data_IF_408481379554
#
_entry.id   IF_408481379554
#
_cell.length_a   1.000
_cell.length_b   1.000
_cell.length_c   1.000
_cell.angle_alpha   90.00
_cell.angle_beta   90.00
_cell.angle_gamma   90.00
#
_symmetry.space_group_name_H-M   'P 1'
#
loop_
_entity.id
_entity.type
_entity.pdbx_description
1 polymer ?
#
# COMPACT_ATOMS: atom_id res chain seq x y z
N UNK A 1 -11.95 -11.56 11.84
CA UNK A 1 -11.11 -12.31 10.71
C UNK A 1 -11.72 -12.32 9.34
N UNK A 2 -11.31 -12.07 8.46
CA UNK A 2 -11.81 -12.26 6.68
C UNK A 2 -10.94 -12.53 5.67
N UNK A 3 -12.08 -13.67 5.16
CA UNK A 3 -11.20 -14.15 3.71
C UNK A 3 -11.98 -13.16 2.44
N UNK A 4 -11.00 -12.70 1.32
CA UNK A 4 -11.79 -11.91 -0.02
C UNK A 4 -10.98 -12.42 -1.21
N UNK A 5 -11.82 -12.71 -2.30
CA UNK A 5 -11.36 -13.16 -3.43
C UNK A 5 -12.00 -12.01 -4.39
N UNK A 6 -11.29 -11.57 -5.47
CA UNK A 6 -12.10 -11.04 -6.41
C UNK A 6 -10.98 -11.05 -7.99
N UNK A 7 -11.88 -11.05 -9.15
CA UNK A 7 -11.40 -11.71 -10.46
C UNK A 7 -11.60 -10.44 -11.22
N UNK A 8 -10.77 -10.15 -12.22
CA UNK A 8 -11.55 -9.59 -13.33
C UNK A 8 -10.32 -9.26 -14.36
N UNK A 9 -11.31 -9.78 -16.10
CA UNK A 9 -10.70 -10.01 -16.99
C UNK A 9 -10.56 -8.54 -17.31
N UNK A 10 -9.46 -8.07 -18.13
CA UNK A 10 -9.65 -6.72 -18.45
C UNK A 10 -9.03 -6.55 -19.93
N UNK A 11 -10.00 -6.75 -20.38
CA UNK A 11 -10.02 -6.16 -22.13
C UNK A 11 -9.47 -4.84 -22.64
N UNK A 12 -8.99 -4.30 -21.64
CA UNK A 12 -8.92 -2.66 -22.16
C UNK A 12 -9.92 -1.51 -22.29
N UNK A 13 -11.24 -1.88 -21.88
CA UNK A 13 -12.59 -1.14 -22.23
C UNK A 13 -12.25 0.13 -21.65
N UNK A 14 -11.57 -0.05 -20.25
CA UNK A 14 -12.19 1.44 -19.76
C UNK A 14 -10.50 1.76 -19.05
N UNK A 15 -10.73 3.00 -18.47
CA UNK A 15 -9.16 3.10 -18.16
C UNK A 15 -9.01 2.68 -16.23
N UNK A 16 -8.78 1.78 -16.29
CA UNK A 16 -8.21 0.66 -15.17
C UNK A 16 -6.96 0.87 -14.35
N UNK A 17 -7.36 0.02 -12.94
CA UNK A 17 -5.92 0.35 -12.21
C UNK A 17 -5.06 0.07 -12.41
N UNK A 18 -4.48 1.11 -11.97
CA UNK A 18 -2.72 0.95 -11.71
C UNK A 18 -1.96 -0.11 -10.94
N UNK A 19 -1.03 -1.17 -11.58
CA UNK A 19 -0.35 -1.78 -11.34
C UNK A 19 1.36 -1.34 -11.16
N UNK A 20 1.93 -2.31 -9.89
CA UNK A 20 3.56 -1.86 -9.73
C UNK A 20 3.80 -2.70 -10.47
N UNK A 21 5.04 -2.13 -11.33
CA UNK A 21 6.47 -3.45 -11.91
C UNK A 21 7.92 -3.12 -11.48
N UNK A 22 8.42 -4.10 -11.49
CA UNK A 22 10.06 -3.59 -10.52
C UNK A 22 10.96 -3.19 -11.85
N UNK A 23 11.76 -1.94 -12.15
CA UNK A 23 12.77 -1.78 -13.36
C UNK A 23 13.95 -3.02 -12.72
N UNK A 24 14.21 -3.64 -13.98
CA UNK A 24 15.75 -4.45 -14.24
C UNK A 24 16.54 -3.35 -13.20
N UNK A 25 17.23 -4.69 -12.54
CA UNK A 25 18.39 -4.20 -11.43
C UNK A 25 19.09 -3.29 -12.25
N UNK A 26 19.58 -2.20 -11.84
CA UNK A 26 20.99 -1.30 -13.03
C UNK A 26 21.94 -2.08 -12.51
N UNK A 27 23.16 -1.99 -12.96
CA UNK A 27 24.53 -2.34 -11.60
C UNK A 27 24.80 -1.34 -11.23
N UNK A 28 24.29 0.11 -10.47
CA UNK A 28 24.66 1.01 -10.07
C UNK A 28 23.64 1.13 -9.10
N UNK A 29 22.41 0.42 -8.36
CA UNK A 29 21.76 0.62 -7.53
C UNK A 29 20.29 0.08 -7.55
N UNK A 30 19.79 0.40 -5.96
CA UNK A 30 18.59 0.04 -5.68
C UNK A 30 17.72 0.00 -6.75
N UNK A 31 16.92 -1.27 -7.33
CA UNK A 31 15.93 -0.91 -8.07
C UNK A 31 14.29 -0.15 -7.55
N UNK A 32 13.71 0.59 -8.31
CA UNK A 32 12.42 0.92 -7.93
C UNK A 32 11.63 0.58 -9.05
N UNK A 33 10.19 0.93 -8.08
CA UNK A 33 8.86 0.71 -9.30
C UNK A 33 8.76 1.83 -10.12
N UNK A 34 8.32 1.27 -11.42
CA UNK A 34 7.32 1.56 -12.36
C UNK A 34 5.84 1.36 -12.11
N UNK A 35 4.79 2.27 -12.41
CA UNK A 35 3.57 1.83 -12.50
C UNK A 35 2.48 1.89 -13.55
N UNK A 36 2.44 0.48 -14.58
CA UNK A 36 1.57 0.44 -15.47
C UNK A 36 -0.11 0.11 -15.05
N UNK A 37 -0.76 -0.28 -16.50
CA UNK A 37 -2.25 -0.31 -16.31
C UNK A 37 -2.21 -2.31 -16.16
N UNK A 38 -3.41 -2.39 -15.45
CA UNK A 38 -3.91 -3.71 -15.55
C UNK A 38 -4.45 -3.79 -17.37
N UNK A 39 -4.80 -3.27 -18.00
CA UNK A 39 -5.33 -3.24 -19.61
C UNK A 39 -4.54 -4.39 -19.94
N UNK A 40 -5.40 -5.43 -20.71
CA UNK A 40 -4.81 -6.97 -21.11
C UNK A 40 -4.65 -7.82 -20.60
N UNK A 41 -4.82 -7.89 -19.54
CA UNK A 41 -4.53 -8.50 -18.02
C UNK A 41 -5.71 -9.58 -17.58
N UNK A 42 -5.84 -10.80 -16.98
CA UNK A 42 -6.17 -11.11 -15.56
C UNK A 42 -5.90 -11.33 -14.66
N UNK A 43 -6.40 -10.86 -13.86
CA UNK A 43 -6.38 -10.85 -12.35
C UNK A 43 -7.09 -11.89 -11.51
N UNK A 44 -6.22 -12.26 -10.34
CA UNK A 44 -6.63 -13.28 -9.56
C UNK A 44 -6.26 -12.51 -8.28
N UNK A 45 -6.93 -12.03 -7.41
CA UNK A 45 -6.54 -11.16 -5.89
C UNK A 45 -7.19 -11.81 -4.74
N UNK A 46 -6.45 -12.28 -3.72
CA UNK A 46 -6.81 -13.31 -2.49
C UNK A 46 -6.12 -12.16 -1.48
N UNK A 47 -7.20 -11.79 -0.35
CA UNK A 47 -6.71 -11.57 0.81
C UNK A 47 -7.72 -11.96 2.41
N UNK A 48 -6.41 -11.75 2.89
CA UNK A 48 -6.64 -11.98 4.36
C UNK A 48 -6.09 -10.78 5.52
N UNK A 49 -7.48 -10.73 5.82
CA UNK A 49 -7.94 -9.88 7.08
C UNK A 49 -7.68 -10.09 8.46
N UNK A 50 -7.26 -9.32 9.42
CA UNK A 50 -7.57 -9.91 11.37
C UNK A 50 -7.31 -8.26 11.96
N UNK A 51 -8.28 -7.94 12.88
CA UNK A 51 -8.43 -7.44 13.92
C UNK A 51 -8.65 -7.99 15.25
N UNK A 52 -7.81 -6.87 16.16
CA UNK A 52 -7.75 -7.46 17.67
C UNK A 52 -8.56 -5.95 18.48
N UNK A 53 -8.92 -6.21 19.36
CA UNK A 53 -9.12 -4.62 20.62
C UNK A 53 -9.43 -5.70 22.14
N UNK A 54 -8.49 -4.73 22.58
CA UNK A 54 -8.20 -5.31 24.27
C UNK A 54 -7.72 -4.20 24.90
N UNK A 55 -8.33 -3.58 26.03
CA UNK A 55 -8.27 -2.79 27.03
C UNK A 55 -7.42 -1.67 26.30
N UNK A 56 -7.75 -1.27 25.56
CA UNK A 56 -7.12 0.54 24.76
C UNK A 56 -6.48 0.36 23.84
N UNK A 57 -5.68 -1.04 23.71
CA UNK A 57 -4.91 -1.17 22.47
C UNK A 57 -5.46 -2.09 21.28
N UNK A 58 -5.56 -2.05 20.28
CA UNK A 58 -5.93 -2.09 19.18
C UNK A 58 -4.89 -3.31 18.22
N UNK A 59 -5.17 -3.73 17.25
CA UNK A 59 -3.88 -4.26 15.93
C UNK A 59 -5.10 -4.57 14.90
N UNK A 60 -4.50 -4.58 14.02
CA UNK A 60 -4.82 -4.64 12.65
C UNK A 60 -4.37 -4.41 11.57
N UNK A 61 -4.21 -6.40 10.88
CA UNK A 61 -3.62 -6.20 9.49
C UNK A 61 -4.47 -6.91 8.28
N UNK A 62 -3.54 -6.79 7.15
CA UNK A 62 -4.06 -7.49 6.17
C UNK A 62 -3.19 -8.31 5.53
N UNK A 63 -3.31 -8.72 4.64
CA UNK A 63 -2.21 -9.37 3.65
C UNK A 63 -2.59 -10.24 2.45
N UNK A 64 -2.05 -9.53 1.22
CA UNK A 64 -2.90 -9.32 -0.36
C UNK A 64 -2.09 -10.19 -1.24
N UNK A 65 -2.57 -10.97 -2.02
CA UNK A 65 -1.84 -11.59 -2.94
C UNK A 65 -2.73 -11.31 -4.02
N UNK A 66 -2.10 -11.15 -5.41
CA UNK A 66 -2.43 -10.74 -6.99
C UNK A 66 -1.75 -11.14 -7.98
N UNK A 67 -2.23 -12.26 -8.21
CA UNK A 67 -1.69 -13.12 -9.75
C UNK A 67 -1.93 -12.31 -10.77
N UNK A 68 -0.94 -12.00 -11.89
CA UNK A 68 -1.25 -11.56 -12.94
C UNK A 68 -0.65 -11.95 -13.97
N UNK A 69 -2.09 -12.61 -15.16
CA UNK A 69 -1.87 -13.25 -16.27
C UNK A 69 -1.68 -12.61 -17.29
N UNK A 70 -0.24 -12.27 -17.92
CA UNK A 70 -0.22 -11.25 -19.28
C UNK A 70 -0.67 -12.10 -20.49
N UNK A 71 -1.28 -13.21 -20.63
CA UNK A 71 -1.76 -14.29 -21.79
C UNK A 71 -2.83 -14.59 -21.25
N UNK A 72 -4.28 -14.08 -20.69
CA UNK A 72 -5.58 -14.46 -20.70
C UNK A 72 -6.33 -13.87 -20.84
N UNK A 73 -6.64 -12.15 -21.04
CA UNK A 73 -7.76 -11.76 -21.64
C UNK A 73 -8.08 -11.98 -22.97
N UNK A 74 -6.92 -12.04 -23.95
CA UNK A 74 -7.62 -12.04 -25.01
C UNK A 74 -6.91 -12.51 -26.24
N UNK A 75 -5.96 -13.28 -26.27
CA UNK A 75 -4.65 -13.95 -27.09
C UNK A 75 -3.99 -12.68 -27.31
N UNK A 76 -2.78 -13.00 -27.72
CA UNK A 76 -1.67 -11.80 -27.45
C UNK A 76 -1.71 -11.08 -29.19
N UNK A 77 -1.53 -9.98 -29.11
CA UNK A 77 -0.05 -9.46 -28.14
C UNK A 77 -0.50 -7.81 -27.67
N UNK A 78 0.51 -7.95 -26.52
CA UNK A 78 0.65 -6.58 -26.08
C UNK A 78 -0.44 -6.28 -24.70
N UNK A 79 -0.35 -6.52 -23.70
CA UNK A 79 -0.95 -6.20 -22.38
C UNK A 79 0.25 -5.20 -21.78
N UNK A 80 -0.35 -3.70 -21.40
CA UNK A 80 0.60 -3.17 -21.27
C UNK A 80 2.23 -3.22 -20.29
N UNK A 81 1.47 -4.83 -19.84
CA UNK A 81 3.37 -4.95 -18.95
C UNK A 81 3.63 -5.23 -19.52
N UNK A 82 3.55 -6.24 -20.41
CA UNK A 82 4.63 -6.72 -21.69
C UNK A 82 5.15 -5.99 -22.35
N UNK A 83 4.69 -4.93 -22.72
CA UNK A 83 4.93 -3.86 -23.57
C UNK A 83 6.14 -2.65 -22.85
N UNK A 84 6.10 -2.86 -21.48
CA UNK A 84 6.75 -1.77 -20.83
C UNK A 84 7.92 -2.83 -20.21
N UNK A 85 7.66 -4.06 -19.57
CA UNK A 85 9.06 -4.82 -19.08
C UNK A 85 9.19 -6.24 -20.02
N UNK A 86 8.31 -6.62 -20.92
CA UNK A 86 8.89 -7.63 -21.37
C UNK A 86 8.38 -8.68 -20.87
N UNK A 87 7.69 -8.86 -19.78
CA UNK A 87 7.45 -10.28 -19.16
C UNK A 87 5.94 -10.80 -20.04
N UNK A 88 6.29 -12.10 -20.37
CA UNK A 88 5.41 -12.80 -20.57
C UNK A 88 5.06 -13.97 -19.83
N UNK A 89 5.33 -13.91 -18.65
CA UNK A 89 4.91 -15.11 -17.64
C UNK A 89 4.12 -14.55 -16.48
N UNK A 90 3.23 -15.61 -15.93
CA UNK A 90 2.31 -15.24 -14.92
C UNK A 90 3.09 -14.83 -13.92
N UNK A 91 2.31 -13.41 -13.01
CA UNK A 91 3.65 -12.64 -12.28
C UNK A 91 2.70 -12.45 -10.52
N UNK A 92 3.61 -12.95 -9.60
CA UNK A 92 2.46 -12.82 -8.44
C UNK A 92 3.45 -11.44 -8.00
N UNK A 93 2.66 -10.32 -7.50
CA UNK A 93 2.42 -9.43 -6.21
C UNK A 93 1.86 -9.36 -5.14
N UNK A 94 2.36 -9.11 -3.91
CA UNK A 94 2.01 -9.63 -2.30
C UNK A 94 2.06 -8.35 -1.91
N UNK A 95 1.24 -8.42 -0.73
CA UNK A 95 1.51 -7.14 0.22
C UNK A 95 0.74 -7.23 1.20
N UNK A 96 1.60 -6.61 2.72
CA UNK A 96 0.75 -6.75 4.08
C UNK A 96 1.39 -5.66 4.62
N UNK A 97 0.24 -5.03 5.43
CA UNK A 97 0.69 -4.27 6.66
C UNK A 97 0.05 -4.91 7.78
N UNK A 98 0.20 -4.30 8.71
CA UNK A 98 0.13 -4.56 10.15
C UNK A 98 0.45 -2.81 10.85
N UNK A 99 -0.60 -2.70 11.66
CA UNK A 99 -1.07 -1.20 12.33
C UNK A 99 -1.50 -1.51 13.85
N UNK A 100 -0.67 -0.99 14.87
CA UNK A 100 -1.27 -1.12 15.99
C UNK A 100 -1.56 0.35 16.62
N UNK A 101 -2.50 -0.09 17.92
CA UNK A 101 -2.87 1.03 18.28
C UNK A 101 -2.75 1.16 19.78
N UNK A 102 -2.60 1.97 20.71
CA UNK A 102 -2.55 2.38 22.36
C UNK A 102 -3.14 3.66 23.03
N UNK A 103 -4.35 3.34 23.39
CA UNK A 103 -4.37 4.66 24.66
C UNK A 103 -3.25 4.31 25.45
N UNK A 104 -2.78 5.68 25.42
CA UNK A 104 -1.86 6.14 26.83
C UNK A 104 -2.10 6.11 28.30
N UNK A 105 -2.14 4.91 29.13
CA UNK A 105 -2.73 5.31 30.48
C UNK A 105 -2.51 6.63 31.54
N UNK A 106 -2.39 7.94 31.23
CA UNK A 106 -2.22 9.14 31.69
C UNK A 106 -2.83 9.68 32.53
N UNK A 107 -2.64 9.45 33.77
CA UNK A 107 -3.79 10.54 34.73
C UNK A 107 -4.34 11.61 34.39
N UNK A 108 -5.78 11.94 33.96
CA UNK A 108 -6.27 12.94 33.49
C UNK A 108 -6.53 13.22 32.57
N UNK A 109 -5.84 11.88 31.19
CA UNK A 109 -6.26 12.26 29.83
C UNK A 109 -6.24 10.75 29.20
N UNK A 110 -6.81 9.94 30.09
CA UNK A 110 -7.36 8.64 29.90
C UNK A 110 -8.08 8.67 28.60
N UNK A 111 -7.95 7.97 27.65
CA UNK A 111 -8.38 7.63 26.17
C UNK A 111 -8.53 9.00 25.65
N UNK A 112 -7.77 10.07 26.22
CA UNK A 112 -7.67 10.67 25.04
C UNK A 112 -6.07 11.13 24.34
N UNK A 113 -5.35 10.53 24.58
CA UNK A 113 -4.28 10.40 23.60
C UNK A 113 -4.09 8.97 23.46
N UNK A 114 -3.82 8.44 22.20
CA UNK A 114 -3.36 7.04 21.39
C UNK A 114 -2.36 7.15 20.80
N UNK A 115 -1.22 6.11 21.06
CA UNK A 115 0.04 5.61 20.18
C UNK A 115 -0.05 5.14 18.65
N UNK A 116 0.00 5.66 17.96
CA UNK A 116 -0.36 4.44 16.37
C UNK A 116 0.74 4.20 15.90
N UNK A 117 1.47 3.04 15.26
CA UNK A 117 2.10 2.22 14.40
C UNK A 117 1.81 1.77 13.34
N UNK A 118 2.41 2.10 12.55
CA UNK A 118 2.15 0.99 10.91
C UNK A 118 3.44 0.25 10.35
N UNK A 119 3.41 -0.95 9.81
CA UNK A 119 4.81 -1.25 9.22
C UNK A 119 3.09 -1.82 8.18
N UNK A 120 4.07 -2.09 6.57
CA UNK A 120 3.86 -2.31 5.35
C UNK A 120 4.73 -2.61 3.82
N UNK A 121 4.38 -3.03 3.45
CA UNK A 121 5.14 -3.37 2.40
C UNK A 121 4.56 -3.90 1.24
N UNK A 122 5.16 -3.86 0.10
CA UNK A 122 4.39 -4.58 -1.27
C UNK A 122 5.55 -4.82 -2.17
N UNK A 123 5.72 -6.24 -2.77
CA UNK A 123 6.57 -7.11 -3.50
C UNK A 123 6.21 -7.68 -4.58
N UNK A 124 7.00 -7.94 -5.56
CA UNK A 124 6.66 -8.72 -7.19
C UNK A 124 7.56 -9.27 -7.23
N UNK A 125 7.27 -10.64 -7.19
CA UNK A 125 7.99 -12.08 -7.87
C UNK A 125 8.28 -11.72 -8.84
N UNK A 126 9.17 -11.08 -9.55
CA UNK A 126 10.06 -11.01 -10.81
C UNK A 126 11.36 -10.94 -10.78
N UNK A 127 12.29 -11.20 -11.71
CA UNK A 127 13.62 -11.88 -11.69
C UNK A 127 14.38 -10.58 -11.00
N UNK A 128 14.70 -10.68 -9.83
CA UNK A 128 15.33 -9.78 -8.83
C UNK A 128 14.48 -8.93 -7.48
N UNK A 129 13.76 -10.32 -6.80
CA UNK A 129 13.17 -9.68 -5.40
C UNK A 129 13.55 -8.63 -4.98
N UNK A 130 12.47 -7.21 -5.13
CA UNK A 130 12.75 -6.20 -4.33
C UNK A 130 11.60 -5.46 -4.16
N UNK A 131 11.14 -4.78 -3.37
CA UNK A 131 10.16 -4.36 -2.70
C UNK A 131 10.11 -2.84 -1.45
N UNK A 132 8.68 -2.66 -1.96
CA UNK A 132 8.80 -1.40 -0.74
C UNK A 132 7.99 -1.33 0.49
N UNK A 133 8.76 -0.55 1.17
CA UNK A 133 8.46 -1.19 2.88
C UNK A 133 8.04 0.39 3.52
N UNK A 134 6.86 0.45 3.96
CA UNK A 134 6.23 1.49 4.61
C UNK A 134 6.56 1.35 6.20
N UNK A 135 7.17 2.58 7.14
CA UNK A 135 6.82 2.50 8.47
C UNK A 135 6.54 3.64 8.90
N UNK A 136 5.26 4.03 9.66
CA UNK A 136 4.70 4.71 9.93
C UNK A 136 4.62 4.93 12.00
N UNK A 137 4.47 6.36 12.01
CA UNK A 137 4.28 6.17 13.70
C UNK A 137 3.27 7.75 13.76
N UNK A 138 2.99 7.60 14.97
CA UNK A 138 2.10 9.08 14.97
C UNK A 138 1.13 8.83 16.56
N UNK A 139 0.37 10.08 16.75
CA UNK A 139 -0.02 10.10 17.90
C UNK A 139 -1.66 11.06 17.39
N UNK A 140 -2.53 10.44 18.05
CA UNK A 140 -3.67 11.42 18.09
C UNK A 140 -4.18 11.31 19.31
N UNK A 141 -4.64 12.77 19.70
CA UNK A 141 -5.29 13.44 20.96
C UNK A 141 -6.53 14.12 20.48
N UNK A 142 -7.72 13.35 21.37
CA UNK A 142 -9.30 13.33 21.61
C UNK A 142 -9.51 14.71 21.97
N UNK A 143 -9.92 15.72 22.11
CA UNK A 143 -9.67 16.36 22.37
C UNK A 143 -11.68 16.98 23.69
N UNK A 144 -12.60 16.31 22.22
CA UNK A 144 -13.92 15.91 22.99
C UNK A 144 -14.42 14.79 22.11
N UNK A 145 -13.50 13.79 22.88
CA UNK A 145 -14.23 12.31 22.41
C UNK A 145 -13.83 12.23 20.83
N UNK A 146 -14.62 11.53 20.25
CA UNK A 146 -14.28 11.53 18.93
C UNK A 146 -14.67 12.87 18.03
N UNK A 147 -15.15 13.68 19.02
CA UNK A 147 -15.83 15.14 17.57
C UNK A 147 -14.78 15.78 17.37
N UNK A 148 -13.45 15.93 18.27
CA UNK A 148 -12.48 16.95 17.86
C UNK A 148 -11.19 16.08 18.15
N UNK A 149 -10.56 15.52 16.97
CA UNK A 149 -8.92 15.21 17.27
C UNK A 149 -8.31 15.71 16.58
N UNK A 150 -6.52 15.80 17.05
CA UNK A 150 -5.88 16.14 16.84
C UNK A 150 -4.92 15.18 16.16
N UNK A 151 -4.18 15.09 14.82
CA UNK A 151 -3.49 14.48 14.59
C UNK A 151 -2.27 13.83 14.08
N UNK A 152 -1.07 13.95 14.38
CA UNK A 152 0.47 13.96 13.88
C UNK A 152 1.32 13.05 13.75
N UNK A 153 1.27 12.31 12.49
CA UNK A 153 2.20 11.07 11.97
C UNK A 153 3.58 11.39 11.06
N UNK A 154 4.13 10.96 11.36
CA UNK A 154 5.54 10.76 10.69
C UNK A 154 5.52 9.08 9.67
N UNK A 155 5.57 8.96 8.70
CA UNK A 155 6.07 8.11 7.32
C UNK A 155 6.92 8.04 6.58
N UNK A 156 7.77 7.04 6.80
CA UNK A 156 9.04 6.44 5.71
C UNK A 156 8.29 5.47 4.80
N UNK A 157 8.82 5.84 3.71
CA UNK A 157 8.25 5.17 2.82
C UNK A 157 9.66 4.60 2.12
N UNK A 158 9.84 3.81 1.89
CA UNK A 158 11.57 3.04 0.46
C UNK A 158 11.06 2.39 -0.35
N UNK A 159 11.68 2.99 -1.37
CA UNK A 159 11.21 2.43 -2.87
C UNK A 159 9.92 2.96 -3.24
N UNK A 160 9.43 3.83 -2.93
CA UNK A 160 7.92 4.71 -3.35
C UNK A 160 7.36 4.03 -4.78
N UNK A 161 6.29 3.52 -4.66
CA UNK A 161 6.04 2.98 -5.71
C UNK A 161 5.24 3.99 -6.83
N UNK A 162 5.20 5.00 -6.05
CA UNK A 162 4.57 6.63 -6.59
C UNK A 162 5.30 7.08 -7.40
N UNK A 163 5.10 7.26 -8.29
CA UNK A 163 5.55 9.01 -9.33
C UNK A 163 3.97 9.96 -9.20
N UNK A 164 4.23 10.96 -8.42
CA UNK A 164 2.97 11.59 -8.52
C UNK A 164 2.94 13.08 -9.48
N UNK A 165 2.16 12.82 -10.45
CA UNK A 165 1.85 13.55 -11.14
C UNK A 165 1.85 15.10 -10.75
N UNK A 166 3.03 15.67 -10.96
CA UNK A 166 3.04 17.39 -10.96
C UNK A 166 2.66 17.74 -9.47
N UNK A 167 1.14 17.48 -8.47
CA UNK A 167 0.86 17.88 -7.94
C UNK A 167 0.58 17.64 -6.69
N UNK A 168 1.48 16.48 -6.04
CA UNK A 168 1.64 16.22 -4.93
C UNK A 168 2.88 16.67 -4.37
N UNK A 169 2.77 16.87 -2.91
CA UNK A 169 3.85 17.80 -2.12
C UNK A 169 5.37 16.40 -1.88
N UNK A 170 5.28 15.64 -2.39
CA UNK A 170 6.32 14.70 -2.49
C UNK A 170 6.15 13.72 -3.46
N UNK A 171 7.32 14.07 -4.60
CA UNK A 171 7.86 13.47 -5.56
C UNK A 171 9.61 13.26 -5.84
N UNK A 172 9.51 11.92 -4.67
CA UNK A 172 10.10 11.64 -4.60
C UNK A 172 10.33 9.89 -4.52
N UNK A 173 11.17 9.76 -5.50
CA UNK A 173 11.14 8.54 -6.49
C UNK A 173 12.18 7.29 -6.27
N UNK A 174 12.09 7.58 -4.07
CA UNK A 174 13.12 6.40 -3.91
C UNK A 174 12.68 6.34 -2.19
N UNK A 175 13.11 7.47 -1.43
CA UNK A 175 12.80 7.51 -0.03
C UNK A 175 11.82 8.66 0.72
N UNK A 176 10.36 8.73 0.40
CA UNK A 176 9.57 9.64 1.37
C UNK A 176 9.86 9.18 2.65
N UNK A 177 10.19 10.79 2.85
CA UNK A 177 10.28 11.22 4.84
C UNK A 177 8.99 12.16 4.96
N UNK A 178 7.39 11.96 5.30
CA UNK A 178 6.27 12.62 4.89
C UNK A 178 5.52 12.93 6.74
N UNK A 179 5.36 14.39 6.95
CA UNK A 179 5.03 14.31 8.03
C UNK A 179 4.07 15.42 7.94
N UNK A 180 2.59 15.32 8.98
CA UNK A 180 1.48 15.09 8.73
C UNK A 180 0.74 15.74 9.94
N UNK A 181 0.14 16.79 10.07
CA UNK A 181 -0.90 17.52 10.96
C UNK A 181 -1.94 17.40 10.86
N UNK A 182 -3.35 16.94 10.99
CA UNK A 182 -4.74 16.66 10.75
C UNK A 182 -5.56 17.30 11.73
N UNK A 183 -6.22 18.47 11.86
CA UNK A 183 -7.28 17.94 12.84
C UNK A 183 -8.57 18.01 11.92
N UNK A 184 -9.18 16.85 12.71
CA UNK A 184 -10.56 16.38 11.93
C UNK A 184 -11.89 17.05 13.14
N UNK A 185 -12.50 17.63 12.37
CA UNK A 185 -13.93 17.95 13.47
C UNK A 185 -15.51 16.84 12.65
N UNK A 186 -15.85 16.68 13.68
CA UNK A 186 -17.08 15.44 13.69
C UNK A 186 -18.07 16.18 14.68
N UNK A 187 -19.55 16.32 13.80
CA UNK A 187 -20.89 17.38 14.13
C UNK A 187 -22.05 16.02 14.09
#
# INVERSE_FOLDING_TARGET
MGFHYAFNEDDGDRRTTRIPFQFPRRPSGVGGFGLTTTNGLQLHQFGVEAALKYMGFSATGEYVVRILDVRGASGAPFSHLFLVTGEDSTVAQHGAYVQVGYFLPIPGLERQVELVGRVGGISVNTEGSEGTWEYGGGLNYYIHGNNVKLQTDVVKVSEVPITSGSHSLANVNDDALVFRVQLQTSF
#
